data_IF_264424799693
#
_entry.id   IF_264424799693
#
_cell.length_a   1.000
_cell.length_b   1.000
_cell.length_c   1.000
_cell.angle_alpha   90.00
_cell.angle_beta   90.00
_cell.angle_gamma   90.00
#
_symmetry.space_group_name_H-M   'P 1'
#
loop_
_entity.id
_entity.type
_entity.pdbx_description
1 polymer ?
#
# COMPACT_ATOMS: atom_id res chain seq x y z
N UNK A 1 34.93 -5.54 12.46
CA UNK A 1 34.80 -7.11 12.06
C UNK A 1 34.15 -7.92 12.79
N UNK A 2 33.05 -7.01 13.14
CA UNK A 2 31.84 -8.18 14.28
C UNK A 2 30.75 -8.33 13.26
N UNK A 3 30.80 -7.50 12.07
CA UNK A 3 29.30 -7.53 11.57
C UNK A 3 29.43 -8.75 10.23
N UNK A 4 30.97 -8.77 9.80
CA UNK A 4 30.94 -9.94 9.22
C UNK A 4 30.30 -11.09 9.31
N UNK A 5 29.91 -12.05 10.53
CA UNK A 5 29.99 -13.10 10.83
C UNK A 5 28.59 -13.44 11.26
N UNK A 6 27.49 -12.21 10.90
CA UNK A 6 26.00 -12.20 11.23
C UNK A 6 25.76 -12.77 9.53
N UNK A 7 25.85 -14.58 9.78
CA UNK A 7 25.03 -15.13 8.76
C UNK A 7 24.35 -14.61 7.60
N UNK A 8 24.61 -14.36 6.63
CA UNK A 8 23.85 -14.23 5.55
C UNK A 8 22.02 -14.36 5.65
N UNK A 9 22.35 -15.86 5.97
CA UNK A 9 20.79 -16.54 6.11
C UNK A 9 20.07 -16.19 7.18
N UNK A 10 20.85 -15.32 8.03
CA UNK A 10 20.19 -14.79 9.75
C UNK A 10 19.53 -13.73 9.00
N UNK A 11 20.19 -12.63 8.45
CA UNK A 11 19.69 -11.39 7.33
C UNK A 11 18.96 -11.62 6.70
N UNK A 12 18.13 -12.97 5.77
CA UNK A 12 17.64 -13.37 4.50
C UNK A 12 16.35 -13.37 5.55
N UNK A 13 16.35 -14.14 6.83
CA UNK A 13 15.28 -14.59 7.30
C UNK A 13 14.70 -13.42 8.36
N UNK A 14 15.42 -12.28 9.01
CA UNK A 14 14.95 -11.16 9.18
C UNK A 14 14.42 -10.25 8.12
N UNK A 15 14.94 -10.03 6.86
CA UNK A 15 14.26 -9.35 5.84
C UNK A 15 12.72 -9.69 5.04
N UNK A 16 13.13 -11.18 5.66
CA UNK A 16 11.34 -12.02 5.47
C UNK A 16 10.51 -12.24 6.12
N UNK A 17 10.85 -11.85 7.55
CA UNK A 17 10.13 -11.51 8.31
C UNK A 17 9.37 -10.57 8.74
N UNK A 18 10.42 -9.04 8.25
CA UNK A 18 9.82 -7.67 8.68
C UNK A 18 9.39 -7.36 7.30
N UNK A 19 9.85 -7.90 6.60
CA UNK A 19 8.47 -7.95 4.98
C UNK A 19 7.36 -8.20 4.86
N UNK A 20 6.98 -9.23 5.91
CA UNK A 20 6.10 -9.96 5.83
C UNK A 20 4.99 -9.25 6.71
N UNK A 21 5.76 -8.90 7.97
CA UNK A 21 4.71 -8.06 8.90
C UNK A 21 4.93 -6.81 8.25
N UNK A 22 5.38 -5.78 7.38
CA UNK A 22 4.91 -5.26 6.61
C UNK A 22 3.89 -5.00 5.52
N UNK A 23 3.52 -6.10 5.02
CA UNK A 23 2.89 -6.84 3.80
C UNK A 23 1.24 -6.95 4.50
N UNK A 24 1.15 -7.78 5.98
CA UNK A 24 0.17 -7.83 6.89
C UNK A 24 -0.49 -6.55 7.38
N UNK A 25 0.80 -5.70 7.50
CA UNK A 25 0.28 -4.18 8.57
C UNK A 25 -0.40 -3.57 7.22
N UNK A 26 -0.11 -3.55 6.17
CA UNK A 26 -0.56 -3.34 5.02
C UNK A 26 -2.05 -3.35 4.56
N UNK A 27 -2.46 -4.88 4.29
CA UNK A 27 -3.85 -5.46 4.59
C UNK A 27 -4.51 -4.84 5.41
N UNK A 28 -4.39 -5.20 6.71
CA UNK A 28 -4.95 -4.85 7.85
C UNK A 28 -5.31 -3.57 8.11
N UNK A 29 -4.37 -2.70 7.91
CA UNK A 29 -4.84 -1.06 7.69
C UNK A 29 -5.54 -0.42 6.72
N UNK A 30 -5.22 -1.22 5.25
CA UNK A 30 -6.41 -0.77 4.29
C UNK A 30 -7.90 -0.86 4.36
N UNK A 31 -7.98 -2.29 5.12
CA UNK A 31 -9.37 -2.12 5.81
C UNK A 31 -9.90 -1.57 7.05
N UNK A 32 -8.89 -1.22 7.78
CA UNK A 32 -8.97 -0.46 9.36
C UNK A 32 -9.53 1.00 8.82
N UNK A 33 -8.62 1.40 7.68
CA UNK A 33 -8.62 3.09 7.73
C UNK A 33 -10.20 3.39 6.86
N UNK A 34 -10.94 2.90 6.25
CA UNK A 34 -12.58 3.19 6.26
C UNK A 34 -13.14 3.20 7.20
N UNK A 35 -13.20 2.83 8.41
CA UNK A 35 -13.39 2.50 9.85
C UNK A 35 -13.08 3.40 10.61
N UNK A 36 -11.96 3.86 10.51
CA UNK A 36 -11.60 4.74 11.32
C UNK A 36 -12.12 6.05 10.55
N UNK A 37 -11.76 6.59 9.26
CA UNK A 37 -12.77 7.49 8.73
C UNK A 37 -14.04 7.43 9.04
N UNK A 38 -15.14 6.73 8.69
CA UNK A 38 -16.69 6.43 9.43
C UNK A 38 -16.41 7.34 10.83
N UNK A 39 -15.90 6.53 11.72
CA UNK A 39 -15.87 7.46 13.10
C UNK A 39 -14.84 8.48 13.81
N UNK A 40 -14.42 9.16 12.69
CA UNK A 40 -13.96 10.36 12.79
C UNK A 40 -14.97 11.27 11.93
N UNK A 41 -15.28 10.78 10.94
CA UNK A 41 -16.66 11.66 10.73
C UNK A 41 -17.68 11.91 11.31
N UNK A 42 -18.48 11.02 11.85
CA UNK A 42 -19.67 10.90 12.79
C UNK A 42 -18.91 11.40 14.15
N UNK A 43 -17.57 11.73 14.29
CA UNK A 43 -17.38 13.11 15.73
C UNK A 43 -17.19 14.43 14.69
N UNK A 44 -17.15 15.05 13.70
CA UNK A 44 -17.06 15.78 13.18
C UNK A 44 -18.39 16.09 13.38
N UNK A 45 -18.95 15.65 12.49
CA UNK A 45 -21.10 15.89 12.59
C UNK A 45 -21.11 16.26 13.83
N UNK A 46 -20.96 15.57 15.39
CA UNK A 46 -20.96 15.73 16.18
C UNK A 46 -21.07 17.58 16.45
N UNK A 47 -19.59 17.75 16.22
CA UNK A 47 -18.68 18.95 16.66
C UNK A 47 -19.41 20.38 15.69
N UNK A 48 -19.33 20.10 14.21
CA UNK A 48 -19.56 21.20 13.34
C UNK A 48 -21.11 20.99 12.54
N UNK A 49 -22.27 20.98 13.25
CA UNK A 49 -23.40 20.85 12.94
C UNK A 49 -23.68 20.49 11.28
N UNK A 50 -22.43 19.65 10.89
CA UNK A 50 -22.25 19.37 9.53
C UNK A 50 -23.66 18.91 8.70
N UNK A 51 -23.72 19.28 7.88
CA UNK A 51 -24.97 18.66 6.74
C UNK A 51 -24.66 18.00 6.25
N UNK A 52 -25.31 16.09 6.16
CA UNK A 52 -25.53 14.99 6.19
C UNK A 52 -24.67 14.93 4.17
N UNK A 53 -24.79 16.07 3.61
CA UNK A 53 -24.47 16.18 2.27
C UNK A 53 -23.19 15.89 2.73
N UNK A 54 -22.23 16.86 2.95
CA UNK A 54 -20.82 16.86 3.49
C UNK A 54 -20.57 15.58 3.91
N UNK A 55 -20.42 14.65 4.53
CA UNK A 55 -20.27 13.49 5.06
C UNK A 55 -20.73 12.47 3.96
N UNK A 56 -21.61 12.65 3.37
CA UNK A 56 -21.79 11.78 1.76
C UNK A 56 -20.77 11.52 0.83
N UNK A 57 -20.31 13.54 1.01
CA UNK A 57 -19.44 13.84 -0.60
C UNK A 57 -17.82 13.20 0.55
N UNK A 58 -17.34 13.17 1.37
CA UNK A 58 -16.30 12.74 2.42
C UNK A 58 -15.91 11.11 2.21
N UNK A 59 -17.28 10.94 2.16
CA UNK A 59 -16.84 9.05 2.24
C UNK A 59 -16.78 8.83 0.50
N UNK A 60 -17.70 9.34 0.05
CA UNK A 60 -17.83 9.08 -1.75
C UNK A 60 -16.40 9.40 -2.70
N UNK A 61 -15.34 10.76 -1.88
CA UNK A 61 -14.01 10.65 -2.82
C UNK A 61 -13.17 9.52 -2.18
N UNK A 62 -13.41 9.33 -0.77
CA UNK A 62 -12.40 7.75 0.19
C UNK A 62 -12.91 7.16 -0.65
N UNK A 63 -14.33 6.70 -0.68
CA UNK A 63 -14.43 4.89 -1.21
C UNK A 63 -14.47 4.90 -3.06
N UNK A 64 -14.41 5.84 -3.70
CA UNK A 64 -14.07 6.31 -5.20
C UNK A 64 -12.13 5.78 -5.22
N UNK A 65 -11.49 6.64 -4.56
CA UNK A 65 -9.93 6.01 -5.00
C UNK A 65 -9.93 5.05 -4.16
N UNK A 66 -10.39 4.36 -3.05
CA UNK A 66 -9.84 3.07 -2.48
C UNK A 66 -10.51 1.68 -3.33
N UNK A 67 -11.83 1.87 -3.68
CA UNK A 67 -12.16 0.91 -5.09
C UNK A 67 -11.05 0.35 -6.30
N UNK A 68 -10.90 1.82 -6.61
CA UNK A 68 -9.76 2.27 -7.99
C UNK A 68 -8.31 1.65 -7.48
N UNK A 69 -7.95 2.47 -6.28
CA UNK A 69 -6.66 1.83 -5.83
C UNK A 69 -6.13 0.32 -5.75
N UNK A 70 -7.20 -0.23 -5.18
CA UNK A 70 -6.93 -1.29 -4.26
C UNK A 70 -7.39 -2.21 -5.25
N UNK A 71 -8.36 -2.28 -6.66
CA UNK A 71 -8.50 -3.04 -7.82
C UNK A 71 -6.87 -2.62 -8.90
N UNK A 72 -6.81 -1.88 -9.14
CA UNK A 72 -5.65 -1.60 -9.43
C UNK A 72 -4.33 -2.68 -9.18
N UNK A 73 -4.11 -2.21 -7.39
CA UNK A 73 -3.28 -3.07 -6.89
C UNK A 73 -3.45 -4.75 -6.66
N UNK A 74 -4.23 -5.18 -6.79
CA UNK A 74 -4.75 -6.53 -6.92
C UNK A 74 -4.36 -6.87 -8.72
N UNK A 75 -4.93 -5.98 -9.10
CA UNK A 75 -4.01 -6.59 -10.67
C UNK A 75 -2.85 -6.36 -11.27
N UNK A 76 -2.11 -5.61 -10.42
CA UNK A 76 -0.60 -5.79 -10.40
C UNK A 76 0.04 -6.90 -9.12
N UNK A 77 -0.32 -6.71 -8.07
CA UNK A 77 -0.07 -8.31 -7.45
C UNK A 77 -0.08 -9.14 -8.08
N UNK A 78 -1.08 -9.91 -8.56
CA UNK A 78 -1.66 -10.79 -9.23
C UNK A 78 -0.89 -11.11 -10.98
N UNK A 79 -0.70 -9.88 -11.74
CA UNK A 79 0.37 -9.78 -12.58
C UNK A 79 1.74 -10.36 -12.72
N UNK A 80 2.28 -9.69 -11.54
CA UNK A 80 3.67 -10.03 -10.95
C UNK A 80 3.86 -11.01 -10.22
N UNK A 81 2.92 -11.63 -9.35
CA UNK A 81 3.14 -13.38 -9.31
C UNK A 81 3.05 -14.42 -9.99
N UNK A 82 2.24 -14.20 -11.26
CA UNK A 82 1.99 -15.04 -12.26
C UNK A 82 3.46 -14.88 -13.33
N UNK A 83 3.59 -13.34 -13.20
CA UNK A 83 5.20 -13.10 -13.70
C UNK A 83 6.27 -14.29 -13.20
N UNK A 84 6.66 -14.16 -12.27
CA UNK A 84 7.76 -14.48 -11.16
C UNK A 84 7.26 -15.87 -11.41
N UNK A 85 6.11 -16.77 -11.24
CA UNK A 85 5.61 -18.35 -10.84
C UNK A 85 6.17 -18.42 -12.50
N UNK A 86 5.79 -18.22 -13.55
CA UNK A 86 6.17 -18.58 -14.94
C UNK A 86 7.35 -18.75 -15.15
N UNK A 87 8.24 -17.61 -15.01
CA UNK A 87 9.43 -17.41 -15.29
C UNK A 87 10.94 -18.09 -14.13
N UNK A 88 9.90 -18.64 -13.24
CA UNK A 88 10.62 -19.05 -11.92
C UNK A 88 12.47 -20.08 -12.05
N UNK A 89 12.09 -20.94 -13.14
CA UNK A 89 13.50 -21.00 -13.89
C UNK A 89 14.73 -20.42 -14.89
N UNK A 90 13.90 -19.41 -15.13
CA UNK A 90 14.35 -18.66 -16.48
C UNK A 90 14.38 -17.18 -15.27
N UNK A 91 14.37 -17.08 -14.29
CA UNK A 91 14.92 -15.78 -13.52
C UNK A 91 16.11 -15.14 -13.02
N UNK A 92 16.78 -15.11 -14.25
CA UNK A 92 18.30 -14.31 -14.13
C UNK A 92 18.49 -13.23 -13.59
N UNK A 93 19.75 -12.41 -12.85
CA UNK A 93 19.83 -11.93 -12.08
C UNK A 93 19.52 -10.43 -12.82
N UNK A 94 19.57 -10.40 -13.99
CA UNK A 94 19.16 -9.48 -14.74
C UNK A 94 17.61 -8.47 -14.40
N UNK A 95 17.04 -10.01 -14.80
CA UNK A 95 15.46 -10.08 -14.47
C UNK A 95 14.73 -9.59 -13.35
N UNK A 96 15.65 -10.27 -12.12
CA UNK A 96 15.37 -10.20 -10.86
C UNK A 96 15.46 -8.56 -10.50
N UNK A 97 16.47 -7.70 -10.85
CA UNK A 97 17.16 -6.45 -10.53
C UNK A 97 16.10 -5.61 -11.40
N UNK A 98 15.17 -5.81 -12.46
CA UNK A 98 14.46 -5.26 -13.28
C UNK A 98 13.11 -5.34 -12.40
N UNK A 99 12.89 -6.10 -11.96
CA UNK A 99 11.26 -6.86 -11.49
C UNK A 99 11.42 -5.77 -9.96
N UNK A 100 12.53 -5.98 -9.34
CA UNK A 100 12.78 -4.68 -8.43
C UNK A 100 12.40 -3.35 -8.25
N UNK A 101 13.41 -2.79 -9.95
CA UNK A 101 13.29 -1.57 -10.12
C UNK A 101 12.10 -1.34 -10.38
N UNK A 102 10.87 -1.97 -10.84
CA UNK A 102 9.54 -2.04 -11.35
C UNK A 102 8.50 -1.78 -10.01
N UNK A 103 8.67 -2.87 -9.08
CA UNK A 103 8.31 -2.38 -7.78
C UNK A 103 8.56 -1.67 -7.01
N UNK A 104 9.73 -1.00 -7.10
CA UNK A 104 10.10 0.61 -6.17
C UNK A 104 9.93 1.84 -6.90
N UNK A 105 9.62 1.44 -8.52
CA UNK A 105 8.83 2.77 -9.17
C UNK A 105 7.28 2.82 -8.88
N UNK A 106 6.74 1.52 -8.74
CA UNK A 106 5.17 0.98 -8.14
C UNK A 106 5.11 1.97 -6.98
N UNK A 107 6.08 1.66 -5.93
CA UNK A 107 5.95 1.76 -4.66
C UNK A 107 6.12 3.67 -4.50
N UNK A 108 6.69 4.07 -5.65
CA UNK A 108 6.90 6.14 -5.63
C UNK A 108 5.36 6.38 -6.40
N UNK A 109 5.40 5.73 -7.14
CA UNK A 109 3.75 6.62 -7.87
C UNK A 109 2.88 6.23 -7.01
N UNK A 110 2.24 5.10 -6.22
CA UNK A 110 1.06 5.12 -5.66
C UNK A 110 0.73 6.37 -4.94
N UNK A 111 2.07 6.76 -4.17
CA UNK A 111 1.77 7.72 -2.92
C UNK A 111 1.52 9.20 -3.63
N UNK A 112 2.39 9.64 -4.51
CA UNK A 112 2.35 10.84 -6.05
C UNK A 112 0.61 10.69 -6.21
N UNK A 113 -0.16 9.36 -6.59
CA UNK A 113 -1.37 9.58 -7.35
C UNK A 113 -2.32 9.45 -5.80
N UNK A 114 -1.93 9.58 -5.27
CA UNK A 114 -2.83 9.44 -3.74
C UNK A 114 -2.84 11.53 -3.37
N UNK A 115 -1.79 11.68 -3.30
CA UNK A 115 -1.23 13.20 -3.16
C UNK A 115 -2.06 14.28 -4.28
N UNK A 116 -2.01 13.35 -5.71
CA UNK A 116 -2.31 14.48 -6.70
C UNK A 116 -4.07 13.94 -6.46
N UNK A 117 -4.64 13.28 -6.37
CA UNK A 117 -6.02 12.84 -5.71
C UNK A 117 -6.46 13.61 -4.43
N UNK A 118 -5.80 13.49 -3.89
CA UNK A 118 -6.15 14.08 -2.27
C UNK A 118 -6.07 15.85 -2.58
N UNK A 119 -5.33 16.71 -3.40
CA UNK A 119 -5.36 17.87 -3.03
C UNK A 119 -6.78 18.58 -3.61
N UNK A 120 -7.64 17.14 -4.70
CA UNK A 120 -9.35 17.96 -4.84
C UNK A 120 -10.08 17.01 -3.77
N UNK A 121 -9.48 16.80 -2.49
CA UNK A 121 -10.36 16.64 -1.41
C UNK A 121 -9.71 17.09 -0.20
N UNK A 122 -9.08 18.50 0.07
CA UNK A 122 -8.95 18.76 0.84
C UNK A 122 -10.08 20.37 1.06
N UNK A 123 -10.88 19.72 2.55
CA UNK A 123 -11.67 20.96 3.02
C UNK A 123 -11.60 21.40 4.19
N UNK A 124 -11.77 22.77 4.47
CA UNK A 124 -11.46 23.47 5.77
C UNK A 124 -11.79 22.66 7.29
N UNK A 125 -13.15 22.00 7.02
CA UNK A 125 -13.92 20.75 8.22
C UNK A 125 -13.28 19.92 8.38
N UNK A 126 -12.80 18.88 7.22
CA UNK A 126 -12.24 17.74 7.42
C UNK A 126 -10.77 17.18 6.57
N UNK A 127 -9.71 16.73 6.89
CA UNK A 127 -8.85 16.05 6.51
C UNK A 127 -8.75 14.98 5.59
N UNK A 128 -9.72 14.84 4.51
CA UNK A 128 -9.92 13.60 4.14
C UNK A 128 -8.88 12.80 2.88
N UNK A 129 -7.94 13.83 2.23
CA UNK A 129 -6.21 13.55 1.71
C UNK A 129 -6.00 12.92 3.11
N UNK A 130 -5.98 13.05 4.25
CA UNK A 130 -4.82 12.31 5.01
C UNK A 130 -5.49 10.78 5.15
N UNK A 131 -6.58 10.20 4.63
CA UNK A 131 -6.94 9.39 4.86
C UNK A 131 -7.01 8.42 4.00
N UNK A 132 -7.01 9.46 2.83
CA UNK A 132 -6.21 9.06 1.24
C UNK A 132 -4.85 8.47 1.19
N UNK A 133 -4.08 9.23 1.34
CA UNK A 133 -2.48 9.21 1.74
C UNK A 133 -2.39 7.97 2.54
N UNK A 134 -2.73 7.82 4.07
CA UNK A 134 -3.09 6.71 4.85
C UNK A 134 -3.25 5.48 4.25
N UNK A 135 -3.99 5.35 3.33
CA UNK A 135 -4.52 4.08 2.55
C UNK A 135 -3.35 3.53 1.12
N UNK A 136 -2.49 5.09 0.85
CA UNK A 136 -1.82 4.71 0.15
C UNK A 136 -0.37 4.31 0.37
N UNK A 137 -0.40 4.44 1.88
CA UNK A 137 0.98 3.78 2.41
C UNK A 137 0.53 2.58 2.62
N UNK A 138 -0.56 2.52 3.20
CA UNK A 138 -1.25 0.55 3.10
C UNK A 138 -0.71 0.07 1.94
N UNK A 139 -1.19 0.58 0.92
CA UNK A 139 -1.19 -0.43 -0.51
C UNK A 139 0.48 -0.55 -0.85
N UNK A 140 1.72 0.36 -0.41
CA UNK A 140 3.12 0.64 -0.34
C UNK A 140 3.66 -0.58 0.34
N UNK A 141 2.78 -1.29 1.54
CA UNK A 141 3.31 -1.93 2.30
C UNK A 141 2.71 -3.73 2.26
N UNK A 142 1.77 -3.42 1.14
CA UNK A 142 1.12 -4.61 0.46
C UNK A 142 2.15 -4.90 -1.06
N UNK A 143 2.34 -4.03 -1.57
CA UNK A 143 3.65 -4.18 -2.92
C UNK A 143 5.32 -5.25 -2.10
N UNK A 144 5.19 -5.01 -1.05
CA UNK A 144 6.26 -6.39 -0.58
C UNK A 144 6.27 -7.46 -0.57
N UNK A 145 4.86 -8.20 -0.88
CA UNK A 145 4.05 -9.56 -1.27
C UNK A 145 4.97 -9.90 -2.92
N UNK A 146 4.65 -9.00 -3.80
CA UNK A 146 5.68 -9.65 -4.73
C UNK A 146 7.30 -9.68 -4.70
N UNK A 147 7.85 -8.93 -4.03
CA UNK A 147 9.02 -8.83 -3.26
C UNK A 147 9.71 -10.24 -2.50
N UNK A 148 8.79 -10.39 -1.74
CA UNK A 148 9.42 -11.76 -0.60
C UNK A 148 8.53 -12.82 -1.98
N UNK A 149 8.37 -13.01 -2.27
CA UNK A 149 7.12 -14.06 -3.25
C UNK A 149 8.92 -14.56 -4.35
N UNK A 150 9.15 -12.93 -4.86
CA UNK A 150 10.32 -13.33 -5.49
C UNK A 150 11.72 -13.60 -4.20
N UNK A 151 11.67 -13.45 -3.80
CA UNK A 151 12.71 -13.89 -2.82
C UNK A 151 12.88 -15.42 -2.39
N UNK A 152 11.33 -16.24 -2.37
CA UNK A 152 11.26 -17.09 -2.30
C UNK A 152 11.66 -18.43 -3.25
N UNK A 153 11.73 -18.01 -3.95
CA UNK A 153 11.76 -18.91 -5.20
C UNK A 153 12.86 -18.47 -5.77
N UNK A 154 13.98 -17.40 -5.10
CA UNK A 154 15.26 -17.33 -5.44
C UNK A 154 16.11 -18.59 -4.77
#
# INVERSE_FOLDING_TARGET
>A
MLLSFWKKREIERLYRGMGSIVAITGIVGSFLIRDALVKSLDRARIRFNDEERFIQWALSKFDTFALWSLLVLAIIIVALLLYIWKNKQRLTPDKRLGLTVIIVLLMVASPIAAIVYGFGTINKEFDVAAYILTLSICELSILYIPLLFKRMMA
#
